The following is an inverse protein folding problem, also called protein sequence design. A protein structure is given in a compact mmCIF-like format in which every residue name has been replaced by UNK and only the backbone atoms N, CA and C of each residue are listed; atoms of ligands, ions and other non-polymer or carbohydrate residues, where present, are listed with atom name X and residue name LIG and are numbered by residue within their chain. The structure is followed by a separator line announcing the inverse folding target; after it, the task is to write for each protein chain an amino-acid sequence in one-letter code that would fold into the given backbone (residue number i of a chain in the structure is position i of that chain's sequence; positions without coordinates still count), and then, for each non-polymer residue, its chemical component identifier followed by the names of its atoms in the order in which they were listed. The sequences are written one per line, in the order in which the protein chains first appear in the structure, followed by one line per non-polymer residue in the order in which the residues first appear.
data_IF_914296498605
#
_entry.id   IF_914296498605
#
_cell.length_a   1.000
_cell.length_b   1.000
_cell.length_c   1.000
_cell.angle_alpha   90.00
_cell.angle_beta   90.00
_cell.angle_gamma   90.00
#
_symmetry.space_group_name_H-M   'P 1'
#
loop_
_entity.id
_entity.type
_entity.pdbx_description
1 polymer ?
#
# COMPACT_ATOMS: atom_id res chain seq x y z
N UNK A 1 4.04 14.01 -10.28
CA UNK A 1 4.11 12.76 -10.14
C UNK A 1 5.35 13.07 -9.18
N UNK A 2 5.13 11.53 -7.99
CA UNK A 2 6.18 11.30 -7.16
C UNK A 2 7.27 10.51 -7.42
N UNK A 3 6.40 8.80 -7.66
CA UNK A 3 7.02 7.89 -7.97
C UNK A 3 6.00 7.52 -9.10
N UNK A 4 6.74 6.30 -9.90
CA UNK A 4 6.26 5.21 -10.46
C UNK A 4 6.81 3.75 -10.64
N UNK A 5 5.52 3.07 -10.40
CA UNK A 5 5.54 1.73 -9.88
C UNK A 5 5.11 0.88 -11.90
N UNK A 6 6.21 -0.26 -11.84
CA UNK A 6 6.46 -1.05 -12.45
C UNK A 6 5.06 -2.14 -12.61
N UNK A 7 5.36 -2.89 -13.89
CA UNK A 7 4.15 -4.04 -13.66
C UNK A 7 5.32 -5.52 -13.30
N UNK A 8 4.89 -6.33 -12.12
CA UNK A 8 5.90 -7.39 -11.42
C UNK A 8 4.91 -8.90 -11.93
N UNK A 9 6.06 -9.54 -12.30
CA UNK A 9 5.76 -10.92 -12.54
C UNK A 9 7.17 -11.27 -11.79
N UNK A 10 6.37 -12.56 -11.30
CA UNK A 10 6.76 -13.72 -10.30
C UNK A 10 7.88 -14.17 -11.29
N UNK A 11 9.09 -14.28 -11.11
CA UNK A 11 10.47 -15.11 -11.71
C UNK A 11 9.96 -16.62 -12.44
N UNK A 12 9.77 -17.65 -11.00
CA UNK A 12 9.71 -18.51 -11.12
C UNK A 12 8.15 -19.12 -12.32
N UNK A 13 7.08 -18.31 -12.02
CA UNK A 13 5.54 -19.15 -12.23
C UNK A 13 5.50 -18.02 -13.70
N UNK A 14 5.73 -17.16 -13.90
CA UNK A 14 5.24 -16.17 -14.63
C UNK A 14 4.12 -15.10 -14.29
N UNK A 15 3.61 -15.35 -13.37
CA UNK A 15 2.66 -14.76 -12.99
C UNK A 15 2.75 -13.33 -12.64
N UNK A 16 1.56 -12.58 -12.62
CA UNK A 16 1.68 -10.97 -12.04
C UNK A 16 1.39 -10.94 -11.54
N UNK A 17 2.23 -10.32 -10.10
CA UNK A 17 1.85 -10.20 -8.70
C UNK A 17 1.76 -8.31 -8.03
N UNK A 18 2.51 -7.92 -9.00
CA UNK A 18 2.25 -6.63 -9.15
C UNK A 18 1.56 -6.03 -9.95
N UNK A 19 0.86 -4.77 -9.98
CA UNK A 19 0.20 -4.14 -10.77
C UNK A 19 -0.30 -2.85 -10.17
N UNK A 20 -1.18 -1.71 -11.02
CA UNK A 20 -1.83 -0.80 -10.70
C UNK A 20 -2.33 -1.12 -9.22
N UNK A 21 -2.97 -0.62 -8.17
CA UNK A 21 -3.21 -1.01 -6.98
C UNK A 21 -4.02 0.35 -6.57
N UNK A 22 -4.82 -0.63 -5.72
CA UNK A 22 -6.49 0.23 -5.72
C UNK A 22 -6.53 0.12 -4.01
N UNK A 23 -6.82 1.15 -3.24
CA UNK A 23 -7.29 2.12 -2.33
C UNK A 23 -8.59 1.57 -1.80
N UNK A 24 -9.39 1.19 -1.20
CA UNK A 24 -10.81 0.59 -0.89
C UNK A 24 -10.69 1.17 0.35
N UNK A 25 -11.90 1.82 1.38
CA UNK A 25 -11.73 1.48 2.66
C UNK A 25 -13.19 1.14 2.75
N UNK A 26 -12.97 -0.01 3.25
CA UNK A 26 -13.85 -1.13 4.11
C UNK A 26 -13.76 -1.38 5.35
N UNK A 27 -14.46 -1.23 6.48
CA UNK A 27 -14.51 -2.13 7.96
C UNK A 27 -13.56 -1.87 8.70
N UNK A 28 -13.39 -0.55 8.29
CA UNK A 28 -12.57 -0.30 9.45
C UNK A 28 -10.90 -0.17 8.66
N UNK A 29 -11.01 -0.54 7.45
CA UNK A 29 -9.59 -0.65 7.19
C UNK A 29 -9.29 0.25 5.45
N UNK A 30 -8.17 0.80 5.23
CA UNK A 30 -7.58 0.93 4.12
C UNK A 30 -7.36 -0.53 3.11
N UNK A 31 -7.73 -1.07 2.65
CA UNK A 31 -7.43 -2.38 1.81
C UNK A 31 -6.52 -1.71 0.51
N UNK A 32 -5.03 -2.16 0.17
CA UNK A 32 -4.20 -2.03 -0.68
C UNK A 32 -3.87 -3.29 -1.90
N UNK A 33 -4.70 -4.19 -1.62
CA UNK A 33 -4.31 -5.32 -2.48
C UNK A 33 -5.24 -5.69 -3.48
N UNK A 34 -6.57 -5.12 -3.68
CA UNK A 34 -7.10 -4.97 -4.36
C UNK A 34 -6.84 -4.12 -6.03
N UNK A 35 -6.05 -4.79 -7.27
CA UNK A 35 -5.34 -4.45 -8.13
C UNK A 35 -6.15 -4.26 -9.68
N UNK A 36 -5.66 -3.36 -10.29
CA UNK A 36 -6.21 -3.56 -11.83
C UNK A 36 -4.90 -3.73 -12.93
N UNK A 37 -4.55 -4.76 -13.91
CA UNK A 37 -4.03 -4.54 -15.16
C UNK A 37 -4.01 -3.91 -16.28
N UNK A 38 -3.34 -3.06 -17.09
CA UNK A 38 -3.84 -2.86 -17.78
C UNK A 38 -2.32 -3.49 -18.75
N UNK A 39 -3.16 -3.94 -20.44
CA UNK A 39 -2.26 -4.71 -21.73
C UNK A 39 -1.36 -3.21 -21.55
N UNK A 40 0.10 -4.05 -22.51
CA UNK A 40 1.02 -3.28 -21.93
C UNK A 40 1.27 -2.42 -23.68
N UNK A 41 0.66 -3.44 -24.85
CA UNK A 41 0.49 -3.12 -25.78
C UNK A 41 -0.26 -2.42 -26.35
N UNK A 42 -1.40 -1.19 -25.16
CA UNK A 42 -2.39 -0.52 -25.71
C UNK A 42 -1.72 0.50 -25.72
N UNK A 43 -2.54 1.92 -26.67
CA UNK A 43 -1.88 3.37 -26.76
C UNK A 43 -2.13 4.21 -25.25
N UNK A 44 -1.03 5.41 -25.64
CA UNK A 44 -0.33 5.93 -24.30
C UNK A 44 -1.78 5.99 -24.06
N UNK A 45 -2.72 6.16 -22.31
CA UNK A 45 -3.86 6.75 -22.06
C UNK A 45 -3.67 7.93 -21.94
N UNK A 46 -4.64 9.53 -22.42
CA UNK A 46 -4.29 10.65 -22.30
C UNK A 46 -4.35 11.01 -20.79
N UNK A 47 -4.51 10.02 -19.95
CA UNK A 47 -4.20 10.74 -18.72
C UNK A 47 -3.48 9.39 -17.67
N UNK A 48 -2.59 9.38 -17.23
CA UNK A 48 -1.69 8.49 -16.63
C UNK A 48 -2.34 7.39 -15.53
N UNK A 49 -1.98 6.14 -15.56
CA UNK A 49 -2.55 5.39 -14.62
C UNK A 49 -2.28 5.64 -13.37
N UNK A 50 -2.97 5.87 -12.37
CA UNK A 50 -2.94 5.82 -11.19
C UNK A 50 -2.86 5.10 -10.45
N UNK A 51 -1.89 4.71 -8.81
CA UNK A 51 -2.06 3.66 -8.29
C UNK A 51 -1.96 4.29 -6.88
N UNK A 52 -2.03 3.80 -5.65
CA UNK A 52 -2.03 4.01 -3.96
C UNK A 52 -0.68 4.08 -4.09
N UNK A 53 -0.06 3.06 -4.37
CA UNK A 53 1.11 3.17 -3.59
C UNK A 53 2.57 2.68 -4.61
N UNK A 54 3.38 3.27 -4.73
CA UNK A 54 4.52 2.04 -5.43
C UNK A 54 5.67 1.63 -4.73
N UNK A 55 5.51 0.08 -4.91
CA UNK A 55 6.29 -1.02 -3.94
C UNK A 55 7.72 -0.85 -3.85
N UNK A 56 8.20 -0.73 -2.91
CA UNK A 56 9.37 -0.13 -3.10
C UNK A 56 10.55 -0.95 -4.06
N UNK A 57 10.42 -2.32 -3.94
CA UNK A 57 11.30 -3.35 -4.76
C UNK A 57 11.18 -3.00 -6.53
N UNK A 58 10.18 -2.52 -6.97
CA UNK A 58 9.86 -2.44 -8.22
C UNK A 58 9.47 -1.04 -8.62
N UNK A 59 9.86 0.52 -8.39
CA UNK A 59 9.12 1.22 -8.24
C UNK A 59 10.69 2.77 -8.48
N UNK A 60 10.40 3.45 -8.60
CA UNK A 60 11.33 4.83 -8.94
C UNK A 60 10.89 6.09 -8.75
N UNK A 61 11.28 6.74 -7.48
CA UNK A 61 11.07 8.14 -7.23
C UNK A 61 11.63 9.23 -7.68
N UNK A 62 10.87 10.23 -7.48
CA UNK A 62 11.68 10.94 -7.93
C UNK A 62 12.85 11.76 -6.88
N UNK A 63 13.45 11.84 -7.14
CA UNK A 63 14.35 12.04 -5.56
C UNK A 63 14.52 13.14 -5.09
N UNK A 64 14.03 14.72 -5.87
CA UNK A 64 13.99 15.68 -4.72
C UNK A 64 12.74 15.55 -3.60
N UNK A 65 11.71 14.89 -4.60
CA UNK A 65 9.98 15.14 -3.87
C UNK A 65 10.25 14.04 -2.62
N UNK A 66 11.39 12.68 -3.07
CA UNK A 66 11.09 12.05 -1.90
C UNK A 66 12.16 12.51 -0.38
N UNK A 67 13.18 13.19 -0.96
CA UNK A 67 13.91 13.61 0.17
C UNK A 67 13.14 15.13 0.67
N UNK A 68 12.07 15.76 0.69
CA UNK A 68 11.83 16.57 0.39
C UNK A 68 10.38 16.83 1.44
N UNK A 69 9.52 15.28 1.39
CA UNK A 69 8.80 14.63 1.84
C UNK A 69 9.83 14.18 3.59
N UNK A 70 10.87 13.48 3.60
CA UNK A 70 11.21 13.03 4.42
C UNK A 70 12.16 11.42 4.02
N UNK A 71 11.09 10.92 2.87
CA UNK A 71 11.83 10.01 3.07
C UNK A 71 11.30 8.48 3.55
N UNK A 72 11.60 7.49 3.51
CA UNK A 72 10.83 6.29 4.54
C UNK A 72 11.04 6.55 6.04
N UNK A 73 10.19 6.83 6.85
CA UNK A 73 10.11 6.32 8.24
C UNK A 73 10.54 5.31 8.93
N UNK A 74 11.32 5.67 9.47
CA UNK A 74 11.86 4.45 10.34
C UNK A 74 10.81 3.69 11.61
N UNK A 75 9.76 4.42 11.81
CA UNK A 75 8.73 3.78 12.25
C UNK A 75 7.83 2.57 11.86
N UNK A 76 7.91 2.74 10.17
CA UNK A 76 7.91 1.45 9.42
C UNK A 76 8.86 0.12 9.29
N UNK A 77 10.46 0.11 9.95
CA UNK A 77 11.19 -0.59 10.46
C UNK A 77 10.72 -1.63 10.56
N UNK A 78 10.83 -3.15 10.37
CA UNK A 78 12.15 -3.31 9.36
C UNK A 78 11.31 -3.46 8.08
N UNK A 79 10.40 -3.69 8.04
CA UNK A 79 9.49 -4.01 6.48
C UNK A 79 7.91 -3.80 6.78
N UNK A 80 7.34 -3.94 5.74
CA UNK A 80 6.03 -3.87 5.58
C UNK A 80 5.55 -2.42 5.73
N UNK A 81 4.36 -1.87 4.95
CA UNK A 81 3.61 -0.60 4.70
C UNK A 81 4.67 0.75 5.02
N UNK A 82 6.10 0.47 4.99
CA UNK A 82 6.91 1.91 4.60
C UNK A 82 7.11 2.42 3.21
N UNK A 83 6.51 1.59 1.86
CA UNK A 83 5.98 1.96 0.62
C UNK A 83 5.01 2.78 0.25
N UNK A 84 3.77 1.56 0.94
CA UNK A 84 2.63 2.38 1.53
C UNK A 84 2.52 4.10 2.05
N UNK A 85 2.80 3.54 3.38
CA UNK A 85 2.92 5.24 3.76
C UNK A 85 3.88 6.25 3.03
N UNK A 86 4.71 6.35 2.34
CA UNK A 86 5.71 7.16 1.86
C UNK A 86 4.59 7.48 0.69
N UNK A 87 3.97 6.88 -0.07
CA UNK A 87 3.26 7.43 -0.83
C UNK A 87 1.87 7.97 -0.42
N UNK A 88 1.37 7.47 0.77
CA UNK A 88 0.11 8.17 1.42
C UNK A 88 0.87 9.70 1.80
N UNK A 89 1.53 9.73 2.01
CA UNK A 89 1.78 10.81 2.26
C UNK A 89 2.42 12.14 0.81
N UNK A 90 2.86 11.35 0.14
CA UNK A 90 2.85 12.03 -1.08
C UNK A 90 1.91 12.52 -2.03
N UNK A 91 0.88 11.92 -1.82
CA UNK A 91 -0.31 11.75 -2.34
C UNK A 91 -1.39 12.65 -1.70
N UNK A 92 -0.90 13.02 0.11
CA UNK A 92 -1.68 13.72 0.94
C UNK A 92 -1.26 15.04 0.82
N UNK A 93 0.31 15.52 0.03
CA UNK A 93 1.28 16.67 -0.25
C UNK A 93 0.53 17.18 -1.48
N UNK A 94 -0.34 16.57 -2.53
CA UNK A 94 -0.46 16.81 -3.80
C UNK A 94 0.03 16.31 -4.92
N UNK A 95 1.06 15.38 -4.58
CA UNK A 95 1.93 14.41 -5.61
C UNK A 95 0.77 13.07 -6.02
N UNK A 96 1.33 12.90 -6.92
CA UNK A 96 0.65 11.56 -7.41
C UNK A 96 1.67 10.26 -7.68
N UNK A 97 0.73 9.08 -7.44
CA UNK A 97 1.81 8.09 -7.82
C UNK A 97 1.36 7.39 -9.22
N UNK A 98 2.28 7.08 -10.09
CA UNK A 98 1.82 6.85 -11.04
C UNK A 98 2.29 4.82 -11.26
N UNK A 99 1.17 4.25 -12.14
CA UNK A 99 1.80 2.61 -12.57
C UNK A 99 1.69 2.87 -14.22
N UNK A 100 3.39 2.35 -14.47
CA UNK A 100 3.86 1.88 -15.86
C UNK A 100 3.66 0.69 -16.19
N UNK A 101 2.44 -0.31 -16.93
CA UNK A 101 2.45 -0.89 -17.45
C UNK A 101 3.05 -1.62 -18.68
N UNK A 102 4.29 -0.96 -19.35
CA UNK A 102 5.17 -1.06 -20.53
C UNK A 102 6.21 -0.99 -19.40
N UNK A 103 6.54 -1.35 -18.06
CA UNK A 103 7.63 -1.54 -17.66
C UNK A 103 7.56 -2.76 -16.77
N UNK A 104 7.92 -3.87 -17.33
CA UNK A 104 7.92 -5.55 -16.79
C UNK A 104 9.05 -5.42 -16.22
N UNK A 105 8.83 -5.49 -14.72
CA UNK A 105 10.14 -6.69 -13.71
C UNK A 105 9.87 -7.39 -13.43
N UNK A 106 10.92 -8.71 -13.26
CA UNK A 106 10.76 -9.77 -13.01
C UNK A 106 11.30 -9.70 -11.66
N UNK A 107 10.66 -10.14 -10.24
CA UNK A 107 10.94 -10.25 -9.23
C UNK A 107 10.87 -11.82 -8.32
N UNK A 108 11.85 -11.76 -7.36
CA UNK A 108 11.60 -13.51 -6.60
C UNK A 108 10.83 -13.27 -5.33
N UNK A 109 10.07 -13.23 -5.27
CA UNK A 109 8.94 -13.06 -4.32
C UNK A 109 9.73 -13.86 -2.48
N UNK A 110 9.50 -13.50 -1.66
CA UNK A 110 9.58 -13.81 -0.19
C UNK A 110 11.37 -14.38 -0.17
N UNK A 111 12.08 -14.26 -1.16
CA UNK A 111 13.39 -15.36 -0.93
C UNK A 111 13.98 -14.56 -0.01
N UNK A 112 13.93 -13.27 0.86
CA UNK A 112 14.52 -13.53 2.27
C UNK A 112 14.12 -13.24 3.53
N UNK A 113 12.51 -12.85 3.63
CA UNK A 113 12.17 -12.83 4.82
C UNK A 113 11.14 -14.06 5.36
N UNK A 114 10.56 -14.68 4.12
CA UNK A 114 10.22 -15.50 4.27
C UNK A 114 11.31 -17.25 4.74
N UNK A 115 12.26 -16.94 4.40
CA UNK A 115 13.10 -18.08 4.70
C UNK A 115 13.49 -17.90 6.19
N UNK A 116 13.76 -16.61 6.73
CA UNK A 116 14.78 -16.08 8.10
C UNK A 116 14.29 -15.27 8.88
N UNK A 117 12.71 -15.28 8.65
CA UNK A 117 11.75 -14.61 9.68
C UNK A 117 10.61 -15.35 9.91
N UNK A 118 10.03 -15.80 11.02
CA UNK A 118 8.50 -16.66 11.98
C UNK A 118 7.51 -16.09 10.91
N UNK A 119 6.26 -16.15 10.05
CA UNK A 119 5.41 -15.91 9.39
C UNK A 119 4.25 -15.05 10.35
N UNK A 120 4.43 -15.92 11.92
CA UNK A 120 3.76 -14.94 12.88
C UNK A 120 4.46 -13.37 13.36
N UNK A 121 6.03 -13.51 13.30
CA UNK A 121 6.77 -12.21 13.36
C UNK A 121 6.67 -11.45 12.11
N UNK A 122 6.36 -12.08 11.49
CA UNK A 122 5.92 -11.05 9.79
C UNK A 122 5.14 -10.04 9.90
N UNK A 123 3.82 -10.92 9.78
CA UNK A 123 2.15 -10.68 10.56
C UNK A 123 2.17 -9.42 11.66
N UNK A 124 2.82 -9.67 12.78
CA UNK A 124 2.95 -8.86 13.92
C UNK A 124 3.52 -7.60 13.32
N UNK A 125 4.16 -7.39 12.46
CA UNK A 125 5.37 -6.39 11.75
C UNK A 125 4.24 -5.50 10.72
N UNK A 126 4.29 -6.35 9.69
CA UNK A 126 2.87 -5.80 9.09
C UNK A 126 1.62 -5.37 9.61
N UNK A 127 0.76 -5.54 10.86
CA UNK A 127 -0.04 -5.55 11.45
C UNK A 127 0.13 -4.40 12.07
N UNK A 128 1.13 -4.22 12.82
CA UNK A 128 1.32 -3.27 13.52
C UNK A 128 1.54 -1.65 12.80
N UNK A 129 2.32 -2.14 11.40
CA UNK A 129 3.11 -0.88 10.31
C UNK A 129 1.25 -0.11 9.59
N UNK A 130 0.23 -1.40 9.27
CA UNK A 130 -0.80 -0.90 9.22
C UNK A 130 -1.37 0.16 10.10
N UNK A 131 -1.45 -0.80 11.37
CA UNK A 131 -2.41 0.35 12.43
C UNK A 131 -2.13 1.46 12.63
N UNK A 132 -0.18 1.79 12.47
CA UNK A 132 0.48 3.32 12.97
C UNK A 132 -0.07 3.58 11.74
N UNK A 133 0.03 3.31 10.32
CA UNK A 133 -0.84 4.24 9.34
C UNK A 133 -2.01 4.93 9.58
N UNK A 134 -2.98 3.75 9.83
CA UNK A 134 -4.39 4.32 9.53
C UNK A 134 -4.49 5.31 11.07
N UNK A 135 -4.12 5.12 12.31
CA UNK A 135 -3.94 6.26 13.24
C UNK A 135 -3.50 7.79 12.85
N UNK A 136 -2.33 7.22 12.14
CA UNK A 136 -1.42 8.68 11.41
C UNK A 136 -2.59 9.17 9.78
N UNK A 137 -2.66 8.63 9.62
CA UNK A 137 -3.25 9.71 8.30
C UNK A 137 -4.99 9.09 7.91
N UNK A 138 -6.02 8.44 8.60
CA UNK A 138 -7.19 8.77 8.09
C UNK A 138 -7.88 9.75 8.70
N UNK A 139 -8.93 10.01 7.50
CA UNK A 139 -9.81 11.30 8.43
C UNK A 139 -10.51 10.81 9.81
N UNK A 140 -11.09 11.81 10.57
CA UNK A 140 -12.29 11.64 11.87
C UNK A 140 -12.74 10.13 11.23
N UNK A 141 -13.73 10.40 10.58
CA UNK A 141 -14.94 9.39 10.45
C UNK A 141 -14.15 8.11 10.09
N UNK A 142 -13.48 8.08 9.42
CA UNK A 142 -12.23 6.80 8.93
C UNK A 142 -11.97 5.99 9.87
N UNK A 143 -11.21 7.22 10.93
CA UNK A 143 -10.54 6.92 11.74
C UNK A 143 -11.38 5.66 13.00
N UNK A 144 -12.62 6.48 13.32
CA UNK A 144 -13.43 6.34 14.25
C UNK A 144 -14.08 4.75 13.90
N UNK A 145 -14.58 4.53 12.38
CA UNK A 145 -14.82 3.32 11.82
C UNK A 145 -13.52 2.36 12.26
N UNK A 146 -12.31 2.33 12.08
CA UNK A 146 -11.16 1.84 12.12
C UNK A 146 -11.06 1.18 13.46
N UNK A 147 -11.12 2.10 14.75
CA UNK A 147 -11.05 1.71 15.91
C UNK A 147 -12.45 1.05 16.32
N UNK A 148 -13.23 1.21 16.01
CA UNK A 148 -14.44 0.02 16.11
C UNK A 148 -14.64 -1.44 15.46
N UNK A 149 -13.83 -1.30 13.92
CA UNK A 149 -13.83 -2.28 13.71
C UNK A 149 -12.18 -3.29 14.59
N UNK A 150 -11.29 -2.51 14.83
CA UNK A 150 -10.17 -2.85 15.11
C UNK A 150 -9.95 -3.83 16.73
N UNK A 151 -11.20 -3.06 17.25
CA UNK A 151 -11.58 -3.71 18.73
C UNK A 151 -12.98 -5.12 18.55
N UNK A 152 -13.68 -5.10 17.41
CA UNK A 152 -14.74 -5.98 17.21
C UNK A 152 -14.05 -6.77 16.36
N UNK A 153 -12.85 -6.99 16.02
CA UNK A 153 -11.87 -8.06 15.56
C UNK A 153 -10.92 -8.84 16.88
N UNK A 154 -10.99 -7.93 17.82
CA UNK A 154 -9.51 -8.55 18.59
C UNK A 154 -10.41 -9.75 19.00
N UNK A 155 -11.69 -9.93 19.76
CA UNK A 155 -12.52 -11.42 20.07
C UNK A 155 -11.93 -12.19 19.10
N UNK A 156 -12.23 -12.46 18.03
CA UNK A 156 -12.14 -13.58 17.05
C UNK A 156 -10.75 -13.63 16.66
N UNK A 157 -9.86 -12.81 16.92
CA UNK A 157 -8.34 -13.10 16.50
C UNK A 157 -7.88 -13.97 18.17
N UNK A 158 -8.18 -13.60 19.31
CA UNK A 158 -7.66 -14.15 20.26
C UNK A 158 -9.12 -15.19 20.76
N UNK A 159 -9.91 -16.10 19.89
CA UNK A 159 -10.11 -17.24 20.19
C UNK A 159 -10.25 -18.12 19.05
N UNK A 160 -9.25 -17.67 18.15
CA UNK A 160 -8.73 -18.39 17.29
C UNK A 160 -7.13 -18.87 17.29
N UNK A 161 -6.28 -17.91 18.40
CA UNK A 161 -5.21 -18.33 18.92
C UNK A 161 -4.00 -17.28 18.35
N UNK A 162 -4.64 -16.88 17.19
CA UNK A 162 -3.92 -15.57 16.48
C UNK A 162 -3.94 -14.08 17.07
N UNK A 163 -2.99 -14.39 18.16
CA UNK A 163 -2.19 -13.43 19.41
C UNK A 163 -1.50 -12.33 18.67
N UNK A 164 -1.21 -12.12 17.16
CA UNK A 164 -0.39 -11.59 15.99
C UNK A 164 -1.03 -10.04 16.52
N UNK A 165 -1.92 -10.15 16.04
CA UNK A 165 -3.32 -9.27 16.19
C UNK A 165 -3.49 -8.29 17.31
N UNK A 166 -3.27 -8.18 18.82
CA UNK A 166 -3.39 -8.32 19.88
C UNK A 166 -1.81 -7.75 19.99
N UNK A 167 -0.53 -8.49 19.69
CA UNK A 167 0.69 -7.75 19.70
C UNK A 167 0.96 -6.52 19.20
N UNK A 168 0.54 -6.63 17.84
CA UNK A 168 0.43 -5.64 16.61
C UNK A 168 -0.55 -4.77 17.61
N UNK A 169 -1.53 -4.65 17.99
CA UNK A 169 -2.18 -3.44 18.87
C UNK A 169 -0.95 -2.86 19.92
N UNK A 170 -0.79 -4.05 20.87
CA UNK A 170 -0.56 -3.38 21.71
C UNK A 170 1.11 -2.32 21.26
N UNK A 171 1.84 -3.33 20.44
CA UNK A 171 2.92 -2.39 19.68
C UNK A 171 2.52 -1.10 19.23
N UNK A 172 1.17 -1.23 18.39
CA UNK A 172 0.99 0.33 17.93
C UNK A 172 1.02 1.02 19.56
N UNK A 173 0.65 1.09 20.44
CA UNK A 173 -0.31 1.48 21.74
C UNK A 173 1.48 2.53 22.36
N UNK A 174 2.35 1.48 22.02
CA UNK A 174 3.64 1.77 22.69
C UNK A 174 4.43 3.14 21.47
N UNK A 175 4.09 2.79 20.37
CA UNK A 175 4.70 4.27 19.62
C UNK A 175 3.26 5.15 19.45
N UNK A 176 2.50 5.86 20.55
CA UNK A 176 1.38 6.67 20.56
C UNK A 176 1.88 7.95 20.03
N UNK A 177 2.40 8.05 21.07
CA UNK A 177 3.19 9.81 21.21
C UNK A 177 3.92 10.14 19.54
N UNK A 178 4.74 9.49 18.95
CA UNK A 178 5.13 9.40 17.58
C UNK A 178 4.06 9.61 16.80
N UNK A 179 3.16 8.82 16.59
CA UNK A 179 1.33 9.06 16.29
C UNK A 179 1.04 10.01 15.63
N UNK A 180 0.87 10.62 17.22
CA UNK A 180 -0.27 11.91 17.60
C UNK A 180 0.87 12.87 17.38
N UNK A 181 2.38 13.03 17.12
CA UNK A 181 2.95 14.13 16.65
C UNK A 181 2.85 14.10 14.75
N UNK A 182 2.82 12.67 14.27
CA UNK A 182 2.77 12.68 12.90
C UNK A 182 1.28 13.11 12.35
N UNK A 183 0.41 12.39 13.09
CA UNK A 183 -1.49 12.74 12.97
C UNK A 183 -0.95 14.43 12.69
N UNK A 184 -0.22 15.37 13.65
CA UNK A 184 -0.92 16.55 13.85
C UNK A 184 0.27 17.31 12.86
N UNK A 185 1.25 16.79 12.61
CA UNK A 185 2.16 17.61 11.31
C UNK A 185 1.75 17.00 10.33
N UNK A 186 1.11 15.89 10.14
CA UNK A 186 0.73 15.75 8.48
C UNK A 186 -0.86 16.54 7.97
N UNK A 187 -1.78 16.47 9.19
CA UNK A 187 -3.15 16.71 9.18
C UNK A 187 -3.07 18.21 8.44
N UNK A 188 -1.91 18.86 8.94
CA UNK A 188 -1.79 20.13 8.95
C UNK A 188 -1.14 20.93 7.49
N UNK A 189 -0.59 19.88 6.89
CA UNK A 189 -0.13 20.38 5.54
C UNK A 189 -1.12 19.18 4.07
N UNK A 190 -1.77 18.67 4.85
CA UNK A 190 -2.57 18.09 3.93
C UNK A 190 -3.62 18.58 2.92
N UNK A 191 -3.80 18.44 1.60
CA UNK A 191 -4.25 18.88 0.55
C UNK A 191 -5.25 17.65 0.34
N UNK A 192 -4.97 16.77 0.40
CA UNK A 192 -5.85 15.87 -0.15
C UNK A 192 -5.78 14.44 1.03
N UNK A 193 -7.45 14.16 1.35
CA UNK A 193 -7.96 13.08 2.43
C UNK A 193 -7.14 11.58 1.64
N UNK A 194 -7.79 10.41 2.88
CA UNK A 194 -7.76 9.47 1.49
C UNK A 194 -8.44 8.96 0.99
N UNK A 195 -9.78 9.48 1.37
CA UNK A 195 -10.92 9.69 0.41
C UNK A 195 -11.10 10.31 -0.88
N UNK A 196 -10.36 11.29 -0.92
CA UNK A 196 -10.04 11.81 -2.24
C UNK A 196 -9.24 11.13 -2.66
N UNK A 197 -8.22 10.78 -2.37
CA UNK A 197 -6.87 9.59 -3.05
C UNK A 197 -7.80 8.55 -3.77
N UNK A 198 -8.45 7.75 -2.94
CA UNK A 198 -9.00 6.53 -3.26
C UNK A 198 -10.31 6.72 -4.55
N UNK A 199 -10.96 7.80 -4.43
CA UNK A 199 -11.79 8.51 -5.27
C UNK A 199 -11.17 9.03 -6.37
N UNK A 200 -9.99 9.51 -6.28
CA UNK A 200 -9.38 10.18 -7.53
C UNK A 200 -8.54 8.82 -8.16
N UNK A 201 -8.08 7.67 -7.66
CA UNK A 201 -7.25 6.58 -8.16
C UNK A 201 -8.31 5.91 -8.65
N UNK A 202 -9.23 6.07 -8.59
CA UNK A 202 -10.64 5.21 -8.86
C UNK A 202 -11.43 5.56 -10.41
N UNK A 203 -11.48 6.89 -10.07
CA UNK A 203 -11.80 7.92 -11.97
C UNK A 203 -10.83 7.96 -12.68
N UNK A 204 -9.33 7.65 -12.27
CA UNK A 204 -8.19 7.60 -13.46
C UNK A 204 -8.55 5.68 -14.14
N UNK A 205 -9.35 4.94 -13.89
CA UNK A 205 -9.02 3.98 -14.69
C UNK A 205 -10.50 4.05 -15.39
N UNK A 206 -10.53 4.81 -16.10
CA UNK A 206 -11.27 4.91 -17.48
C UNK A 206 -10.97 4.56 -18.59
N UNK A 207 -11.20 3.39 -19.27
CA UNK A 207 -10.53 2.87 -20.40
C UNK A 207 -11.02 1.21 -20.35
N UNK A 208 -11.58 1.07 -21.61
CA UNK A 208 -12.11 -0.30 -22.66
C UNK A 208 -11.02 -1.27 -21.96
N UNK A 209 -9.68 -1.01 -21.32
CA UNK A 209 -8.42 -1.60 -21.94
C UNK A 209 -7.87 -1.87 -20.22
N UNK A 210 -8.87 -1.37 -19.16
CA UNK A 210 -8.56 -1.84 -17.72
C UNK A 210 -9.43 -2.90 -17.47
N UNK A 211 -8.32 -3.97 -17.10
CA UNK A 211 -9.26 -5.21 -16.45
C UNK A 211 -8.58 -5.37 -14.63
N UNK A 212 -10.10 -4.98 -13.47
CA UNK A 212 -9.82 -5.51 -12.46
C UNK A 212 -9.32 -6.83 -12.28
N UNK A 213 -8.67 -7.13 -11.22
CA UNK A 213 -8.08 -8.27 -11.09
C UNK A 213 -8.88 -9.35 -9.53
N UNK A 214 -9.14 -10.01 -9.97
CA UNK A 214 -9.76 -10.35 -8.30
C UNK A 214 -9.04 -11.71 -8.30
N UNK A 215 -9.41 -12.57 -6.62
CA UNK A 215 -8.76 -13.26 -5.95
C UNK A 215 -8.30 -14.35 -7.43
N UNK A 216 -9.05 -14.66 -8.17
CA UNK A 216 -9.00 -15.92 -8.68
C UNK A 216 -8.35 -15.34 -10.51
N UNK A 217 -8.01 -14.59 -10.85
CA UNK A 217 -7.79 -13.71 -12.21
C UNK A 217 -6.26 -13.88 -12.06
N UNK A 218 -5.76 -15.32 -12.53
CA UNK A 218 -4.50 -15.28 -12.47
C UNK A 218 -4.02 -14.67 -14.51
N UNK A 219 -2.97 -13.61 -14.16
CA UNK A 219 -2.32 -13.22 -16.08
C UNK A 219 -0.98 -13.69 -15.74
N UNK A 220 0.02 -14.17 -16.80
CA UNK A 220 0.81 -14.98 -16.81
C UNK A 220 1.81 -14.03 -17.90
N UNK A 221 2.85 -14.19 -17.85
CA UNK A 221 3.89 -13.96 -19.14
C UNK A 221 5.25 -14.88 -19.02
N UNK A 222 5.69 -15.42 -20.26
CA UNK A 222 6.90 -16.15 -20.15
C UNK A 222 7.89 -15.19 -20.45
N UNK A 223 8.88 -15.62 -19.90
CA UNK A 223 10.38 -15.17 -19.59
C UNK A 223 11.00 -15.51 -21.10
N UNK A 224 10.65 -14.52 -22.18
CA UNK A 224 11.96 -14.79 -22.88
C UNK A 224 12.97 -14.05 -22.86
N UNK A 225 13.94 -14.98 -22.67
CA UNK A 225 16.23 -15.35 -22.31
C UNK A 225 16.41 -14.77 -23.90
#
# INVERSE_FOLDING_TARGET
MFAVASQVYDFETGILSGAGQIGQFRRGYLRIHDRYFVEPEVEEPDMPYLTIYATGGSAMYDREKFLAIGGFDTLYSPYGWEDVEVSIRAWRLGYTVHYEPKSPVWHHFSSTIGQKIPKKSVNVIYERNRIMAHWIHLGLNMLLEHIVFLFINLPRHIITGKWEYAKAIAESFKRINYIIKMRKAYNGKSVRSIDEIVKKILSSKTGSNVQILNAKTAISKTVHI
#
